data_IF_740459540695
#
_entry.id   IF_740459540695
#
_cell.length_a   1.000
_cell.length_b   1.000
_cell.length_c   1.000
_cell.angle_alpha   90.00
_cell.angle_beta   90.00
_cell.angle_gamma   90.00
#
_symmetry.space_group_name_H-M   'P 1'
#
loop_
_entity.id
_entity.type
_entity.pdbx_description
1 polymer ?
#
# COMPACT_ATOMS: atom_id res chain seq x y z
N UNK A 1 10.98 20.37 19.84
CA UNK A 1 11.15 19.52 18.48
C UNK A 1 9.97 18.35 18.80
N UNK A 2 9.05 18.80 17.53
CA UNK A 2 7.48 18.14 17.82
C UNK A 2 7.93 17.13 16.65
N UNK A 3 7.49 15.84 17.34
CA UNK A 3 7.50 14.78 16.57
C UNK A 3 6.19 14.38 16.05
N UNK A 4 5.86 14.39 14.64
CA UNK A 4 4.38 13.75 14.16
C UNK A 4 4.36 12.50 13.88
N UNK A 5 3.62 11.45 15.18
CA UNK A 5 3.58 10.44 14.81
C UNK A 5 2.71 10.00 13.89
N UNK A 6 3.12 9.19 12.71
CA UNK A 6 2.88 9.41 11.80
C UNK A 6 2.21 7.38 11.88
N UNK A 7 0.61 7.13 11.38
CA UNK A 7 0.39 6.13 11.86
C UNK A 7 0.21 5.26 10.15
N UNK A 8 1.52 4.60 9.66
CA UNK A 8 1.08 4.01 8.62
C UNK A 8 0.58 2.97 8.12
N UNK A 9 -0.93 2.76 7.62
CA UNK A 9 -1.40 1.64 7.06
C UNK A 9 -1.35 1.44 5.86
N UNK A 10 -0.86 0.03 5.37
CA UNK A 10 -0.89 -0.37 4.06
C UNK A 10 -2.36 -1.28 3.99
N UNK A 11 -3.22 -0.64 2.98
CA UNK A 11 -4.64 -1.00 2.83
C UNK A 11 -4.41 -1.49 1.16
N UNK A 12 -5.00 -3.12 1.50
CA UNK A 12 -4.86 -3.11 -0.37
C UNK A 12 -6.64 -3.72 -0.50
N UNK A 13 -6.98 -2.80 -1.83
CA UNK A 13 -8.40 -3.07 -2.80
C UNK A 13 -7.98 -3.45 -3.75
N UNK A 14 -8.97 -4.95 -3.63
CA UNK A 14 -8.81 -5.18 -5.44
C UNK A 14 -9.75 -4.88 -5.99
N UNK A 15 -8.73 -4.51 -7.02
CA UNK A 15 -9.71 -3.91 -8.43
C UNK A 15 -9.44 -5.02 -9.84
N UNK A 16 -9.71 -6.28 -9.27
CA UNK A 16 -9.82 -7.83 -10.05
C UNK A 16 -11.13 -7.68 -10.23
N UNK A 17 -11.84 -7.47 -11.24
CA UNK A 17 -13.10 -8.05 -11.70
C UNK A 17 -13.27 -9.46 -11.93
N UNK A 18 -12.91 -10.04 -11.27
CA UNK A 18 -13.37 -11.64 -11.64
C UNK A 18 -14.84 -11.38 -12.33
N UNK A 19 -15.36 -11.52 -13.29
CA UNK A 19 -16.67 -12.13 -13.69
C UNK A 19 -16.30 -13.68 -14.26
N UNK A 20 -16.74 -14.74 -13.24
CA UNK A 20 -17.17 -15.81 -13.50
C UNK A 20 -17.39 -16.82 -11.99
N UNK A 21 -18.47 -17.54 -12.44
CA UNK A 21 -19.10 -18.61 -11.46
C UNK A 21 -18.48 -19.43 -11.94
N UNK A 22 -18.13 -20.38 -10.28
CA UNK A 22 -17.81 -21.85 -10.35
C UNK A 22 -16.11 -21.69 -10.31
N UNK A 23 -15.36 -21.84 -9.37
CA UNK A 23 -14.13 -22.06 -8.64
C UNK A 23 -13.87 -21.04 -7.76
N UNK A 24 -13.55 -21.62 -6.66
CA UNK A 24 -12.62 -20.97 -5.65
C UNK A 24 -11.07 -20.40 -5.30
N UNK A 25 -11.03 -19.14 -6.94
CA UNK A 25 -10.02 -18.88 -6.90
C UNK A 25 -10.41 -17.35 -6.21
N UNK A 26 -10.61 -17.71 -5.15
CA UNK A 26 -10.98 -16.41 -3.71
C UNK A 26 -9.91 -15.62 -3.92
N UNK A 27 -10.21 -14.26 -3.25
CA UNK A 27 -9.11 -13.38 -2.73
C UNK A 27 -7.82 -13.88 -1.78
N UNK A 28 -7.99 -15.25 -1.26
CA UNK A 28 -7.07 -15.97 -0.81
C UNK A 28 -6.03 -16.58 -1.47
N UNK A 29 -5.67 -16.05 -2.83
CA UNK A 29 -4.80 -16.62 -3.73
C UNK A 29 -3.57 -15.65 -3.12
N UNK A 30 -3.78 -14.40 -2.23
CA UNK A 30 -2.63 -13.32 -2.50
C UNK A 30 -2.27 -13.19 -1.06
N UNK A 31 -0.49 -13.52 -0.71
CA UNK A 31 -0.06 -12.81 0.30
C UNK A 31 0.59 -11.96 0.24
N UNK A 32 0.75 -11.13 1.75
CA UNK A 32 1.73 -9.96 1.63
C UNK A 32 2.24 -10.47 2.84
N UNK A 33 3.87 -10.36 2.56
CA UNK A 33 5.18 -10.83 3.86
C UNK A 33 5.80 -9.68 3.32
N UNK A 34 6.83 -9.38 4.58
CA UNK A 34 7.68 -8.44 4.55
C UNK A 34 7.06 -7.25 4.45
N UNK A 35 5.87 -6.50 5.10
CA UNK A 35 5.90 -5.21 5.49
C UNK A 35 6.54 -4.60 6.73
N UNK A 36 7.54 -3.18 5.80
CA UNK A 36 8.70 -2.81 6.44
C UNK A 36 8.16 -1.45 6.61
N UNK A 37 8.52 -0.91 7.42
CA UNK A 37 8.43 0.66 7.86
C UNK A 37 9.66 1.26 8.19
N UNK A 38 10.54 2.13 7.80
CA UNK A 38 11.15 2.76 7.65
C UNK A 38 11.66 3.72 9.33
N UNK A 39 10.34 4.34 9.44
CA UNK A 39 10.08 4.78 10.93
C UNK A 39 8.73 5.52 10.73
N UNK A 40 8.33 4.68 12.20
CA UNK A 40 6.78 5.15 12.54
C UNK A 40 6.76 6.89 13.31
N UNK A 41 7.90 7.45 13.32
CA UNK A 41 7.61 8.62 13.69
C UNK A 41 9.17 9.95 12.88
N UNK A 42 8.64 10.86 12.31
CA UNK A 42 9.23 11.19 11.42
C UNK A 42 9.84 12.82 11.96
N UNK A 43 10.46 13.69 11.85
CA UNK A 43 10.27 14.97 12.11
C UNK A 43 10.45 15.74 11.00
N UNK A 44 9.50 17.20 11.10
CA UNK A 44 9.42 17.57 9.86
C UNK A 44 10.36 17.86 8.70
N UNK A 45 10.11 17.47 7.52
CA UNK A 45 11.09 17.31 6.58
C UNK A 45 11.96 16.08 6.71
N UNK A 46 11.54 15.18 7.10
CA UNK A 46 11.72 13.86 7.12
C UNK A 46 11.09 12.74 6.35
N UNK A 47 12.25 11.82 6.08
CA UNK A 47 11.25 10.82 4.76
C UNK A 47 10.93 9.43 5.60
N UNK A 48 9.62 9.07 5.18
CA UNK A 48 9.60 7.82 5.58
C UNK A 48 9.34 6.54 4.30
N UNK A 49 10.41 5.47 4.23
CA UNK A 49 10.12 4.33 3.10
C UNK A 49 9.14 3.49 3.90
N UNK A 50 8.20 2.62 3.11
CA UNK A 50 7.32 2.06 3.33
C UNK A 50 7.68 1.04 2.29
N UNK A 51 7.29 -0.39 2.92
CA UNK A 51 7.39 -1.27 1.93
C UNK A 51 7.07 -2.17 1.73
N UNK A 52 5.99 -3.29 0.81
CA UNK A 52 5.67 -4.41 1.14
C UNK A 52 6.44 -5.30 0.00
N UNK A 53 5.81 -6.66 -0.06
CA UNK A 53 5.74 -7.71 -0.71
C UNK A 53 4.50 -8.30 -0.99
N UNK A 54 4.06 -8.00 -2.42
CA UNK A 54 2.92 -8.85 -2.70
C UNK A 54 2.80 -10.18 -3.54
N UNK A 55 3.01 -11.11 -2.98
CA UNK A 55 2.78 -12.65 -3.87
C UNK A 55 1.32 -13.44 -4.19
N UNK A 56 1.30 -13.28 -5.60
CA UNK A 56 0.35 -14.17 -6.00
C UNK A 56 0.68 -15.46 -5.82
N UNK A 57 0.10 -16.63 -4.98
CA UNK A 57 -0.01 -17.87 -4.62
C UNK A 57 -1.44 -18.37 -5.08
N UNK A 58 -2.02 -17.70 -6.22
CA UNK A 58 -3.16 -18.10 -7.22
C UNK A 58 -2.57 -18.36 -8.74
N UNK A 59 -3.44 -19.17 -9.20
CA UNK A 59 -3.30 -19.48 -10.30
C UNK A 59 -3.61 -18.60 -11.73
N UNK A 60 -4.08 -17.46 -11.77
CA UNK A 60 -4.10 -16.29 -12.73
C UNK A 60 -3.62 -14.84 -12.34
N UNK A 61 -3.16 -14.17 -13.38
CA UNK A 61 -2.63 -12.67 -12.99
C UNK A 61 -3.76 -11.79 -12.45
N UNK A 62 -3.35 -11.49 -11.56
CA UNK A 62 -4.28 -10.12 -10.84
C UNK A 62 -3.52 -8.98 -10.04
N UNK A 63 -4.70 -7.66 -10.22
CA UNK A 63 -4.05 -6.46 -10.49
C UNK A 63 -4.47 -6.07 -8.95
N UNK A 64 -3.90 -5.67 -8.08
CA UNK A 64 -3.91 -4.86 -6.99
C UNK A 64 -3.77 -3.27 -6.85
N UNK A 65 -4.60 -2.61 -6.23
CA UNK A 65 -4.61 -1.12 -5.54
C UNK A 65 -4.47 -1.18 -4.39
N UNK A 66 -2.80 -0.57 -4.38
CA UNK A 66 -2.10 -1.06 -2.60
C UNK A 66 -1.78 0.52 -2.31
N UNK A 67 -2.47 1.45 -1.30
CA UNK A 67 -3.24 2.36 -0.23
C UNK A 67 -2.44 2.51 0.51
N UNK A 68 -1.05 3.91 0.63
CA UNK A 68 -0.66 3.63 1.31
C UNK A 68 -1.63 5.16 2.38
N UNK A 69 -2.25 4.94 3.77
CA UNK A 69 -2.30 5.76 4.70
C UNK A 69 -1.55 6.16 5.62
N UNK A 70 -1.76 7.76 5.60
CA UNK A 70 -1.29 8.35 6.96
C UNK A 70 -1.94 8.92 7.45
N UNK A 71 -2.05 8.39 9.09
CA UNK A 71 -3.14 9.06 9.80
C UNK A 71 -4.50 8.77 9.33
N UNK A 72 -4.88 7.57 8.51
CA UNK A 72 -6.21 7.46 8.22
C UNK A 72 -6.36 8.03 6.94
N UNK A 73 -5.74 8.97 6.33
CA UNK A 73 -5.39 9.29 4.82
C UNK A 73 -5.20 8.86 4.51
N UNK A 74 -5.74 8.64 3.08
CA UNK A 74 -4.90 8.39 1.72
C UNK A 74 -4.11 9.38 1.05
N UNK A 75 -2.63 8.63 0.86
CA UNK A 75 -1.63 9.72 0.70
C UNK A 75 -1.55 9.90 -0.56
N UNK A 76 -1.26 8.88 -1.01
CA UNK A 76 -0.85 7.42 -2.39
C UNK A 76 -1.13 6.18 -2.54
N UNK A 77 -1.32 5.66 -4.01
CA UNK A 77 -1.92 4.84 -4.29
C UNK A 77 -1.37 4.10 -5.69
N UNK A 78 -0.57 2.78 -5.50
CA UNK A 78 -0.51 2.50 -6.45
C UNK A 78 -1.32 0.92 -7.04
N UNK A 79 -1.26 0.84 -8.28
CA UNK A 79 -1.68 -0.43 -8.85
C UNK A 79 -0.06 -1.60 -9.14
N UNK A 80 -0.43 -2.23 -9.08
CA UNK A 80 0.55 -3.23 -9.43
C UNK A 80 0.10 -4.66 -9.53
N UNK A 81 0.66 -5.22 -10.75
CA UNK A 81 0.04 -6.63 -11.65
C UNK A 81 0.76 -7.45 -11.32
N UNK A 82 0.37 -9.01 -10.61
CA UNK A 82 1.13 -9.81 -10.05
C UNK A 82 0.98 -10.67 -10.93
N UNK A 83 1.99 -11.44 -11.77
CA UNK A 83 1.75 -12.93 -12.58
C UNK A 83 1.67 -14.34 -11.26
N UNK A 84 0.98 -14.72 -11.95
CA UNK A 84 0.49 -16.45 -11.02
C UNK A 84 1.66 -16.78 -10.75
N UNK A 85 1.90 -16.88 -9.39
CA UNK A 85 2.79 -17.51 -8.76
C UNK A 85 4.28 -16.81 -8.63
N UNK A 86 3.98 -15.50 -8.99
CA UNK A 86 5.12 -14.48 -8.88
C UNK A 86 5.33 -13.97 -7.70
N UNK A 87 6.00 -12.93 -7.12
CA UNK A 87 6.06 -11.88 -6.45
C UNK A 87 6.13 -10.39 -6.89
N UNK A 88 5.93 -9.73 -6.14
CA UNK A 88 5.95 -7.81 -6.34
C UNK A 88 6.43 -7.24 -5.31
N UNK A 89 7.07 -6.76 -5.34
CA UNK A 89 8.07 -5.66 -4.17
C UNK A 89 7.68 -4.33 -4.59
N UNK A 90 6.60 -3.58 -3.67
CA UNK A 90 6.03 -2.58 -3.88
C UNK A 90 6.67 -1.49 -2.65
N UNK A 91 7.32 -0.53 -3.07
CA UNK A 91 7.87 0.62 -1.93
C UNK A 91 7.06 2.26 -2.64
N UNK A 92 6.72 3.02 -0.68
CA UNK A 92 6.18 3.93 -0.78
C UNK A 92 7.11 4.75 -0.08
N UNK A 93 7.69 6.18 -1.13
CA UNK A 93 8.37 7.06 0.12
C UNK A 93 7.36 8.47 0.29
N UNK A 94 7.09 8.37 1.75
CA UNK A 94 6.78 9.93 1.84
C UNK A 94 7.22 10.75 2.68
N UNK A 95 7.37 12.09 2.29
CA UNK A 95 8.07 13.46 2.95
C UNK A 95 6.36 13.65 4.02
N UNK A 96 6.96 14.40 4.86
CA UNK A 96 6.24 14.97 5.65
C UNK A 96 6.77 16.50 5.49
N UNK A 97 5.62 16.41 4.62
CA UNK A 97 5.68 18.05 4.10
C UNK A 97 4.50 18.66 4.16
N UNK A 98 4.10 19.12 5.58
CA UNK A 98 3.05 19.87 6.66
C UNK A 98 2.54 20.82 5.54
N UNK A 99 3.04 21.32 4.07
CA UNK A 99 3.21 22.47 3.65
C UNK A 99 2.19 22.33 2.47
N UNK A 100 1.55 21.16 2.26
CA UNK A 100 0.78 20.97 1.39
C UNK A 100 -0.41 20.28 1.74
N UNK A 101 -0.87 19.45 2.78
CA UNK A 101 -2.18 19.53 3.19
C UNK A 101 -2.97 20.52 3.15
N UNK A 102 -2.19 21.76 3.64
CA UNK A 102 -3.23 22.84 4.57
C UNK A 102 -3.63 23.16 3.17
N UNK A 103 -3.77 22.79 1.77
CA UNK A 103 -4.69 23.83 0.57
C UNK A 103 -5.81 22.86 0.15
N UNK A 104 -6.53 21.79 0.84
CA UNK A 104 -7.37 21.06 1.00
C UNK A 104 -8.66 21.30 1.83
N UNK A 105 -8.54 22.04 2.73
CA UNK A 105 -9.69 22.60 4.12
C UNK A 105 -9.79 23.65 3.92
N UNK A 106 -10.84 24.50 3.18
CA UNK A 106 -11.58 25.91 3.12
C UNK A 106 -13.11 25.26 2.94
#
# INVERSE_FOLDING_TARGET
MFYVLLIVILALSFAGCSSSENGDGGLDDFEITNLGVSAYYIEEGESVNVSATVENVGDETGSYMIELLVDGVSEEKKEVEVDAGDTETVSFQEKNQESMKSLFLT
#
